data_IF_651965657779
#
_entry.id   IF_651965657779
#
_cell.length_a   1.000
_cell.length_b   1.000
_cell.length_c   1.000
_cell.angle_alpha   90.00
_cell.angle_beta   90.00
_cell.angle_gamma   90.00
#
_symmetry.space_group_name_H-M   'P 1'
#
loop_
_entity.id
_entity.type
_entity.pdbx_description
1 polymer ?
#
# COMPACT_ATOMS: atom_id res chain seq x y z
N UNK A 1 6.31 -1.41 -17.09
CA UNK A 1 6.18 -2.70 -16.00
C UNK A 1 7.23 -3.97 -16.10
N UNK A 2 8.09 -3.81 -16.06
CA UNK A 2 9.75 -3.93 -15.22
C UNK A 2 9.86 -3.94 -14.03
N UNK A 3 9.38 -2.45 -13.93
CA UNK A 3 9.77 -2.07 -12.26
C UNK A 3 9.14 -2.49 -11.05
N UNK A 4 7.52 -2.60 -11.79
CA UNK A 4 6.46 -3.64 -10.85
C UNK A 4 7.05 -5.24 -10.37
N UNK A 5 7.36 -5.92 -11.35
CA UNK A 5 8.03 -7.03 -11.04
C UNK A 5 9.37 -7.16 -9.73
N UNK A 6 10.02 -6.19 -10.46
CA UNK A 6 11.76 -6.53 -9.52
C UNK A 6 10.70 -5.77 -8.46
N UNK A 7 9.98 -4.97 -8.05
CA UNK A 7 9.44 -4.47 -6.47
C UNK A 7 8.10 -5.36 -6.35
N UNK A 8 8.05 -6.09 -6.88
CA UNK A 8 7.29 -7.37 -5.83
C UNK A 8 8.22 -8.43 -5.77
N UNK A 9 9.16 -8.61 -5.74
CA UNK A 9 10.69 -9.72 -6.02
C UNK A 9 11.39 -9.45 -4.18
N UNK A 10 10.82 -7.61 -4.08
CA UNK A 10 11.77 -7.66 -2.86
C UNK A 10 10.94 -7.89 -1.89
N UNK A 11 11.76 -7.99 -0.43
CA UNK A 11 11.42 -8.44 0.92
C UNK A 11 10.58 -7.40 1.17
N UNK A 12 9.27 -7.94 1.94
CA UNK A 12 8.32 -6.64 2.84
C UNK A 12 8.96 -5.47 3.08
N UNK A 13 10.05 -5.57 4.16
CA UNK A 13 10.97 -4.84 4.57
C UNK A 13 11.31 -3.59 3.52
N UNK A 14 12.40 -4.24 2.33
CA UNK A 14 12.73 -3.51 1.29
C UNK A 14 11.44 -2.42 0.77
N UNK A 15 10.64 -3.05 0.37
CA UNK A 15 9.37 -2.74 -0.24
C UNK A 15 8.93 -1.53 0.40
N UNK A 16 8.71 -1.67 2.05
CA UNK A 16 8.12 -0.59 2.88
C UNK A 16 9.48 0.83 2.63
N UNK A 17 10.65 0.56 3.29
CA UNK A 17 11.77 0.88 3.16
C UNK A 17 12.02 2.10 1.73
N UNK A 18 11.83 1.21 0.81
CA UNK A 18 11.70 2.06 -1.12
C UNK A 18 10.62 2.81 -0.71
N UNK A 19 9.41 2.69 -0.26
CA UNK A 19 8.12 3.61 -0.46
C UNK A 19 7.97 4.61 0.74
N UNK A 20 8.87 4.38 1.43
CA UNK A 20 9.32 5.59 2.42
C UNK A 20 10.11 6.54 2.34
N UNK A 21 11.32 5.86 1.38
CA UNK A 21 12.38 6.70 0.75
C UNK A 21 11.92 7.40 -0.72
N UNK A 22 10.84 6.52 -1.48
CA UNK A 22 11.12 7.04 -2.87
C UNK A 22 9.80 7.13 -3.52
N UNK A 23 8.98 6.59 -2.12
CA UNK A 23 7.37 6.83 -2.43
C UNK A 23 6.58 8.40 -2.27
N UNK A 24 5.67 8.94 -2.67
CA UNK A 24 4.58 9.47 -2.31
C UNK A 24 3.58 9.12 -1.36
N UNK A 25 3.60 9.51 0.12
CA UNK A 25 2.36 9.36 1.14
C UNK A 25 1.40 9.96 0.30
N UNK A 26 0.02 9.27 0.08
CA UNK A 26 -1.28 9.69 -0.30
C UNK A 26 -2.11 9.66 0.60
N UNK A 27 -1.81 9.24 1.50
CA UNK A 27 -2.52 9.83 3.05
C UNK A 27 -2.39 8.27 3.82
N UNK A 28 -3.80 8.11 4.67
CA UNK A 28 -4.04 6.67 5.69
C UNK A 28 -5.34 7.02 5.70
N UNK A 29 -5.73 6.35 6.00
CA UNK A 29 -7.23 5.16 6.03
C UNK A 29 -7.61 4.22 7.29
N UNK A 30 -8.66 4.40 7.85
CA UNK A 30 -9.16 3.37 8.64
C UNK A 30 -9.85 2.72 8.43
N UNK A 31 -9.95 1.16 8.59
CA UNK A 31 -10.66 0.02 8.34
C UNK A 31 -10.54 -1.04 9.53
N UNK A 32 -12.04 -1.20 9.75
CA UNK A 32 -11.48 -2.76 10.85
C UNK A 32 -11.06 -2.02 12.27
N UNK A 33 -10.70 -0.85 12.13
CA UNK A 33 -9.76 0.00 13.47
C UNK A 33 -8.39 -0.57 13.00
N UNK A 34 -7.94 -1.00 11.79
CA UNK A 34 -6.27 -1.14 11.09
C UNK A 34 -6.46 0.36 10.63
N UNK A 35 -5.21 0.75 10.64
CA UNK A 35 -4.44 1.94 10.01
C UNK A 35 -4.06 1.69 9.04
N UNK A 36 -4.28 1.96 7.81
CA UNK A 36 -3.79 1.89 5.83
C UNK A 36 -3.43 2.71 5.82
N UNK A 37 -2.30 2.42 5.01
CA UNK A 37 -1.25 3.36 4.88
C UNK A 37 -1.21 3.30 3.47
N UNK A 38 -1.18 4.54 2.25
CA UNK A 38 -1.57 4.61 1.01
C UNK A 38 -0.48 5.33 0.00
N UNK A 39 0.48 4.72 -0.39
CA UNK A 39 1.80 5.35 -1.27
C UNK A 39 1.36 5.02 -2.44
N UNK A 40 1.82 5.85 -3.38
CA UNK A 40 2.30 5.82 -4.88
C UNK A 40 3.60 5.61 -4.94
N UNK A 41 4.10 4.91 -5.80
CA UNK A 41 5.32 4.66 -6.38
C UNK A 41 5.20 5.06 -8.45
N UNK A 42 5.66 6.08 -8.80
CA UNK A 42 5.33 5.88 -10.14
C UNK A 42 3.74 5.80 -10.63
N UNK A 43 3.37 5.11 -11.27
CA UNK A 43 2.03 4.39 -11.55
C UNK A 43 1.66 3.22 -10.41
N UNK A 44 2.52 2.31 -9.66
CA UNK A 44 2.38 1.86 -8.57
C UNK A 44 1.55 2.32 -7.34
N UNK A 45 0.23 1.82 -7.26
CA UNK A 45 -0.16 2.03 -5.57
C UNK A 45 0.62 0.88 -5.04
N UNK A 46 0.49 1.26 -3.17
CA UNK A 46 0.68 0.16 -2.66
C UNK A 46 0.06 0.67 -1.04
N UNK A 47 -0.97 -0.31 -0.59
CA UNK A 47 -1.11 0.06 0.90
C UNK A 47 -0.32 -0.94 1.52
N UNK A 48 0.26 -0.27 2.43
CA UNK A 48 0.48 -0.82 3.86
C UNK A 48 0.47 -0.72 5.12
N UNK A 49 0.17 -1.91 6.15
CA UNK A 49 -0.29 -2.06 7.25
C UNK A 49 0.99 -2.37 8.37
N UNK A 50 1.22 -1.28 9.10
CA UNK A 50 1.82 -1.41 10.12
C UNK A 50 1.41 -2.54 11.36
N UNK A 51 2.59 -2.56 11.69
CA UNK A 51 2.43 -3.35 13.08
C UNK A 51 1.95 -2.43 14.41
N UNK A 52 0.82 -2.74 14.88
CA UNK A 52 0.30 -1.61 15.90
C UNK A 52 0.03 -0.18 15.06
N UNK A 53 -0.22 -0.32 13.89
CA UNK A 53 -0.52 0.44 13.29
C UNK A 53 0.15 1.75 13.18
N UNK A 54 1.59 1.89 13.37
CA UNK A 54 2.81 2.34 13.34
C UNK A 54 3.64 2.79 12.31
N UNK A 55 3.74 3.19 11.38
CA UNK A 55 4.64 3.48 10.39
C UNK A 55 6.20 3.34 10.56
N UNK A 56 6.57 3.80 12.18
CA UNK A 56 7.71 3.03 12.63
C UNK A 56 8.29 1.86 12.81
N UNK A 57 7.31 1.13 12.99
CA UNK A 57 7.41 -0.16 12.87
C UNK A 57 7.28 -0.96 11.53
N UNK A 58 7.85 -2.40 11.85
CA UNK A 58 7.84 -3.02 10.44
C UNK A 58 6.50 -3.33 10.22
N UNK A 59 5.96 -3.26 8.58
CA UNK A 59 5.29 -3.72 8.28
C UNK A 59 4.98 -5.30 8.11
N UNK A 60 3.29 -5.58 8.60
CA UNK A 60 2.64 -6.61 8.68
C UNK A 60 2.41 -7.45 7.35
N UNK A 61 2.28 -6.45 6.41
CA UNK A 61 1.51 -6.91 5.13
C UNK A 61 1.46 -5.20 4.02
N UNK A 62 2.05 -5.50 3.01
CA UNK A 62 2.18 -5.00 1.76
C UNK A 62 0.86 -5.39 0.58
N UNK A 63 0.07 -4.48 0.46
CA UNK A 63 -0.99 -5.40 -1.25
C UNK A 63 -0.21 -3.87 -2.19
N UNK A 64 -0.04 -4.80 -3.23
CA UNK A 64 0.36 -3.74 -4.33
C UNK A 64 -0.46 -3.99 -5.11
N UNK A 65 -1.03 -2.37 -5.78
CA UNK A 65 -2.43 -2.32 -6.57
C UNK A 65 -1.46 -1.29 -8.14
N UNK A 66 -2.01 -2.42 -9.23
CA UNK A 66 -1.26 -1.93 -10.41
C UNK A 66 -2.06 -0.63 -11.13
N UNK A 67 -1.70 0.78 -10.85
CA UNK A 67 -2.26 1.33 -11.52
C UNK A 67 -3.84 2.10 -11.28
N UNK A 68 -4.41 3.11 -11.85
CA UNK A 68 -5.88 3.86 -11.05
C UNK A 68 -6.48 3.18 -11.02
N UNK A 69 -6.78 2.27 -12.10
CA UNK A 69 -8.02 1.79 -12.22
C UNK A 69 -7.99 0.04 -11.15
N UNK A 70 -6.98 -0.08 -10.54
CA UNK A 70 -6.91 -1.23 -9.90
C UNK A 70 -7.02 -0.80 -8.23
N UNK A 71 -6.25 0.43 -7.89
CA UNK A 71 -6.90 0.99 -6.84
C UNK A 71 -8.36 1.60 -6.86
N UNK A 72 -8.80 2.26 -7.60
CA UNK A 72 -10.41 2.21 -8.10
C UNK A 72 -11.16 1.31 -7.66
N UNK A 73 -11.28 0.21 -8.49
CA UNK A 73 -11.68 -1.46 -8.16
C UNK A 73 -11.61 -1.53 -6.99
N UNK A 74 -10.45 -1.66 -6.04
CA UNK A 74 -10.24 -1.90 -4.51
C UNK A 74 -11.11 -1.43 -3.56
N UNK A 75 -10.83 0.28 -3.91
CA UNK A 75 -12.09 1.40 -2.82
C UNK A 75 -13.22 1.01 -3.62
N UNK A 76 -13.68 0.86 -4.35
CA UNK A 76 -15.07 0.44 -4.82
C UNK A 76 -15.92 -0.81 -3.94
N UNK A 77 -14.65 -1.59 -4.10
CA UNK A 77 -15.40 -3.28 -4.06
C UNK A 77 -15.48 -3.08 -2.32
N UNK A 78 -14.33 -2.11 -1.62
CA UNK A 78 -14.12 -2.19 0.14
C UNK A 78 -15.54 -1.21 0.14
N UNK A 79 -15.99 -0.36 -0.34
CA UNK A 79 -17.41 0.87 -0.11
C UNK A 79 -18.54 -0.09 -0.29
N UNK A 80 -18.77 -1.21 -0.92
CA UNK A 80 -19.90 -1.84 -1.14
C UNK A 80 -19.98 -3.27 -0.28
N UNK A 81 -18.71 -3.25 0.11
CA UNK A 81 -18.76 -4.32 1.43
C UNK A 81 -18.83 -3.78 2.80
N UNK A 82 -18.96 -2.73 2.95
CA UNK A 82 -19.32 -1.82 4.57
C UNK A 82 -20.56 -1.09 4.41
N UNK A 83 -21.24 -1.35 3.41
CA UNK A 83 -22.29 -0.37 3.11
C UNK A 83 -23.91 -1.88 2.18
#
# INVERSE_FOLDING_TARGET
>A
MIFNFFFSQLSLEKQVSYLQTKGVSLGTRVKDGRKIYVYMLRSLFVEVIYEHDNSMKPAEKTKLLRGLKNLNKHLEKEFRSTF
#
